data_IF_184903800804
#
_entry.id   IF_184903800804
#
_cell.length_a   1.000
_cell.length_b   1.000
_cell.length_c   1.000
_cell.angle_alpha   90.00
_cell.angle_beta   90.00
_cell.angle_gamma   90.00
#
_symmetry.space_group_name_H-M   'P 1'
#
loop_
_entity.id
_entity.type
_entity.pdbx_description
1 polymer ?
#
# COMPACT_ATOMS: atom_id res chain seq x y z
N UNK A 1 25.24 -21.72 -45.17
CA UNK A 1 24.67 -22.33 -44.49
C UNK A 1 26.00 -22.70 -43.35
N UNK A 2 25.69 -22.24 -41.85
CA UNK A 2 24.76 -22.72 -41.06
C UNK A 2 25.13 -21.88 -39.55
N UNK A 3 25.22 -20.10 -39.22
CA UNK A 3 25.88 -20.08 -38.07
C UNK A 3 24.66 -18.54 -38.03
N UNK A 4 23.65 -18.01 -38.67
CA UNK A 4 23.09 -17.04 -38.45
C UNK A 4 21.61 -16.99 -37.95
N UNK A 5 21.44 -18.53 -38.37
CA UNK A 5 19.91 -19.16 -38.02
C UNK A 5 19.61 -19.37 -36.26
N UNK A 6 20.60 -19.58 -35.65
CA UNK A 6 20.34 -19.46 -33.81
C UNK A 6 20.56 -18.58 -33.18
N UNK A 7 20.57 -17.61 -33.54
CA UNK A 7 20.36 -16.03 -32.45
C UNK A 7 19.15 -15.82 -32.66
N UNK A 8 18.21 -16.32 -33.53
CA UNK A 8 16.62 -15.52 -33.57
C UNK A 8 15.56 -16.47 -32.60
N UNK A 9 16.27 -17.51 -32.11
CA UNK A 9 16.15 -18.52 -30.83
C UNK A 9 15.89 -18.28 -29.81
N UNK A 10 16.96 -17.51 -29.02
CA UNK A 10 17.56 -16.59 -28.02
C UNK A 10 16.73 -15.41 -27.58
N UNK A 11 15.63 -14.79 -28.39
CA UNK A 11 15.44 -13.35 -27.95
C UNK A 11 13.72 -13.80 -28.05
N UNK A 12 12.97 -14.98 -28.18
CA UNK A 12 11.66 -15.23 -27.73
C UNK A 12 11.39 -15.73 -26.00
N UNK A 13 12.93 -16.47 -25.44
CA UNK A 13 12.52 -16.62 -24.15
C UNK A 13 12.34 -15.80 -23.01
N UNK A 14 12.73 -14.77 -23.01
CA UNK A 14 12.68 -13.51 -22.23
C UNK A 14 10.97 -12.89 -21.87
N UNK A 15 10.32 -13.32 -22.93
CA UNK A 15 8.95 -12.30 -22.97
C UNK A 15 8.00 -13.25 -22.25
N UNK A 16 8.30 -14.50 -21.88
CA UNK A 16 7.69 -15.82 -20.96
C UNK A 16 8.00 -15.58 -19.81
N UNK A 17 8.23 -14.87 -18.94
CA UNK A 17 8.69 -14.79 -17.65
C UNK A 17 8.30 -14.10 -16.68
N UNK A 18 7.25 -13.35 -16.96
CA UNK A 18 6.38 -12.29 -16.06
C UNK A 18 4.70 -13.17 -16.48
N UNK A 19 4.88 -14.20 -16.47
CA UNK A 19 3.24 -14.96 -16.19
C UNK A 19 3.56 -16.05 -15.33
N UNK A 20 4.19 -15.94 -14.63
CA UNK A 20 3.66 -17.35 -13.48
C UNK A 20 3.51 -16.54 -12.12
N UNK A 21 2.32 -15.68 -12.30
CA UNK A 21 0.98 -16.47 -10.86
C UNK A 21 1.15 -17.50 -10.80
N UNK A 22 0.98 -18.21 -9.84
CA UNK A 22 0.93 -19.60 -9.32
C UNK A 22 2.05 -19.87 -9.18
N UNK A 23 2.75 -19.79 -8.07
CA UNK A 23 3.73 -21.14 -7.15
C UNK A 23 3.91 -20.38 -5.64
N UNK A 24 3.08 -20.00 -5.23
CA UNK A 24 3.31 -19.56 -3.77
C UNK A 24 3.48 -20.58 -3.11
N UNK A 25 4.63 -21.40 -3.10
CA UNK A 25 4.85 -22.18 -1.90
C UNK A 25 5.90 -22.18 -0.39
N UNK A 26 4.63 -21.79 0.42
CA UNK A 26 4.70 -22.45 1.79
C UNK A 26 5.87 -22.12 2.37
N UNK A 27 6.14 -21.57 2.87
CA UNK A 27 7.26 -21.25 4.44
C UNK A 27 6.53 -20.78 5.06
N UNK A 28 5.57 -20.88 5.97
CA UNK A 28 5.15 -20.37 7.48
C UNK A 28 5.17 -19.08 7.98
N UNK A 29 3.82 -18.72 7.77
CA UNK A 29 3.24 -17.61 8.47
C UNK A 29 1.98 -17.51 8.36
N UNK A 30 0.89 -18.30 9.67
CA UNK A 30 -0.46 -18.49 9.85
C UNK A 30 -1.38 -16.34 9.70
N UNK A 31 -0.56 -16.43 8.57
CA UNK A 31 -1.57 -14.81 8.27
C UNK A 31 -2.91 -15.20 8.08
N UNK A 32 -4.09 -14.51 9.01
CA UNK A 32 -4.71 -14.29 9.08
C UNK A 32 -5.83 -13.73 7.67
N UNK A 33 -6.45 -14.20 6.64
CA UNK A 33 -6.56 -14.45 5.32
C UNK A 33 -7.66 -13.52 5.71
N UNK A 34 -8.04 -12.78 5.83
CA UNK A 34 -9.30 -11.73 5.84
C UNK A 34 -9.91 -11.60 4.58
N UNK A 35 -11.28 -11.33 4.22
CA UNK A 35 -11.90 -10.48 2.81
C UNK A 35 -11.44 -9.23 3.01
N UNK A 36 -11.28 -8.85 1.94
CA UNK A 36 -11.26 -7.11 1.86
C UNK A 36 -12.92 -7.35 0.91
N UNK A 37 -13.37 -6.16 2.29
CA UNK A 37 -14.67 -5.50 0.95
C UNK A 37 -14.72 -4.35 0.88
N UNK A 38 -14.84 -4.10 -0.44
CA UNK A 38 -14.48 -2.40 -1.09
C UNK A 38 -16.09 -1.94 -1.03
N UNK A 39 -16.45 -1.34 -0.03
CA UNK A 39 -17.87 -0.37 0.13
C UNK A 39 -16.89 1.00 0.94
N UNK A 40 -17.73 1.64 -0.05
CA UNK A 40 -17.38 3.21 0.21
C UNK A 40 -19.09 4.29 0.51
N UNK A 41 -19.64 3.99 1.69
CA UNK A 41 -20.97 3.91 1.65
C UNK A 41 -21.29 4.83 3.06
N UNK A 42 -20.08 4.76 4.44
CA UNK A 42 -20.14 5.10 5.55
C UNK A 42 -19.75 6.87 4.86
N UNK A 43 -20.61 7.76 5.21
CA UNK A 43 -20.61 9.35 5.26
C UNK A 43 -19.80 9.74 6.18
N UNK A 44 -19.75 8.86 7.72
CA UNK A 44 -19.32 9.32 8.62
C UNK A 44 -17.50 8.83 8.72
N UNK A 45 -16.85 8.19 8.26
CA UNK A 45 -15.91 7.43 8.08
C UNK A 45 -14.83 9.03 7.49
N UNK A 46 -14.00 8.83 8.57
CA UNK A 46 -12.49 10.51 8.42
C UNK A 46 -12.28 10.53 7.40
N UNK A 47 -12.01 9.77 6.16
CA UNK A 47 -11.21 10.02 4.83
C UNK A 47 -12.30 10.37 4.05
N UNK A 48 -13.96 10.09 4.05
CA UNK A 48 -14.81 9.88 3.30
C UNK A 48 -14.47 11.08 2.09
N UNK A 49 -14.99 10.55 0.74
CA UNK A 49 -14.84 11.45 0.31
C UNK A 49 -16.49 11.51 -0.39
N UNK A 50 -17.02 12.94 -0.67
CA UNK A 50 -18.18 13.24 -1.61
C UNK A 50 -18.05 12.86 -3.12
N UNK A 51 -18.74 12.44 -3.74
CA UNK A 51 -18.91 12.57 -5.09
C UNK A 51 -18.32 13.23 -5.82
N UNK A 52 -18.61 14.56 -5.44
CA UNK A 52 -18.29 15.80 -6.60
C UNK A 52 -16.48 15.98 -5.60
N UNK A 53 -15.63 15.76 -4.39
CA UNK A 53 -14.60 15.51 -4.27
C UNK A 53 -13.47 13.85 -5.13
N UNK A 54 -15.09 12.94 -5.45
CA UNK A 54 -14.11 11.88 -6.10
C UNK A 54 -13.74 12.41 -7.65
N UNK A 55 -15.26 13.32 -8.13
CA UNK A 55 -14.86 13.83 -9.44
C UNK A 55 -13.59 14.69 -9.81
N UNK A 56 -13.00 15.42 -8.40
CA UNK A 56 -12.44 16.45 -8.84
C UNK A 56 -10.73 15.78 -8.93
N UNK A 57 -10.74 15.00 -8.08
CA UNK A 57 -9.91 14.12 -7.73
C UNK A 57 -9.49 13.19 -9.23
N UNK A 58 -10.19 12.70 -9.69
CA UNK A 58 -10.32 12.50 -10.95
C UNK A 58 -9.81 13.52 -12.00
N UNK A 59 -10.22 14.69 -12.42
CA UNK A 59 -9.49 15.38 -12.82
C UNK A 59 -8.28 16.36 -12.60
N UNK A 60 -7.65 16.32 -11.15
CA UNK A 60 -7.14 16.33 -10.74
C UNK A 60 -5.61 15.14 -11.35
N UNK A 61 -5.66 14.01 -10.76
CA UNK A 61 -5.06 12.88 -11.14
C UNK A 61 -4.38 12.63 -12.52
N UNK A 62 -5.60 13.33 -13.72
CA UNK A 62 -5.51 13.26 -15.16
C UNK A 62 -4.74 14.39 -15.45
N UNK A 63 -4.29 14.99 -14.95
CA UNK A 63 -3.81 16.73 -15.59
C UNK A 63 -2.78 16.82 -14.71
N UNK A 64 -2.40 16.26 -13.27
CA UNK A 64 -0.96 16.10 -13.01
C UNK A 64 -0.15 15.09 -12.73
N UNK A 65 1.22 15.22 -12.09
CA UNK A 65 1.88 14.09 -11.52
C UNK A 65 1.80 14.50 -10.35
N UNK A 66 0.81 14.20 -9.38
CA UNK A 66 1.03 14.51 -7.87
C UNK A 66 1.63 13.27 -7.51
N UNK A 67 2.59 12.92 -6.83
CA UNK A 67 3.39 12.41 -6.07
C UNK A 67 2.69 11.54 -4.63
N UNK A 68 3.03 10.29 -4.16
CA UNK A 68 2.78 9.73 -2.32
C UNK A 68 3.48 11.03 -1.93
N UNK A 69 4.64 11.81 -2.06
CA UNK A 69 5.13 12.43 -0.82
C UNK A 69 4.58 13.34 0.40
N UNK A 70 2.83 13.25 -0.06
CA UNK A 70 2.05 13.77 0.41
C UNK A 70 1.44 12.88 1.71
N UNK A 71 2.10 11.68 1.76
CA UNK A 71 1.29 10.52 2.18
C UNK A 71 2.27 9.59 2.94
N UNK A 72 3.67 10.25 3.01
CA UNK A 72 4.96 9.42 3.23
C UNK A 72 4.84 9.60 5.00
N UNK A 73 5.00 8.57 5.59
CA UNK A 73 5.08 8.96 7.25
C UNK A 73 6.54 9.50 8.03
N UNK A 74 6.48 10.22 8.72
CA UNK A 74 7.87 10.58 9.13
C UNK A 74 8.55 9.46 10.19
N UNK A 75 9.45 9.44 10.27
CA UNK A 75 10.25 8.61 11.05
C UNK A 75 10.73 9.63 12.24
N UNK A 76 9.96 8.77 13.31
CA UNK A 76 10.34 9.52 14.70
C UNK A 76 11.59 8.67 15.83
N UNK A 77 12.02 7.62 15.28
CA UNK A 77 12.56 6.48 16.17
C UNK A 77 12.68 5.47 15.04
N UNK A 78 14.24 5.45 15.67
CA UNK A 78 14.80 3.79 14.53
C UNK A 78 16.21 2.82 15.60
N UNK A 79 15.99 1.91 15.74
CA UNK A 79 16.66 1.20 16.36
C UNK A 79 17.83 0.25 16.03
N UNK A 80 17.46 -0.16 14.17
CA UNK A 80 17.76 -0.29 12.96
C UNK A 80 19.09 -0.15 13.03
N UNK A 81 20.36 -1.36 12.68
CA UNK A 81 21.37 -1.28 12.70
C UNK A 81 21.68 -0.80 11.38
N UNK A 82 20.56 -0.96 9.99
CA UNK A 82 20.82 -0.83 8.34
C UNK A 82 19.45 -0.42 8.15
N UNK A 83 19.54 0.60 7.20
CA UNK A 83 18.13 1.11 6.28
C UNK A 83 17.91 0.28 5.63
N UNK A 84 16.95 -0.35 6.09
CA UNK A 84 16.05 -2.28 5.20
C UNK A 84 14.94 -1.23 4.82
N UNK A 85 14.37 -0.13 5.53
CA UNK A 85 13.25 0.22 5.43
C UNK A 85 13.60 1.64 4.15
N UNK A 86 12.96 1.86 2.81
CA UNK A 86 12.76 2.92 2.63
C UNK A 86 12.06 3.71 2.51
N UNK A 87 10.76 4.04 2.63
CA UNK A 87 9.68 4.55 3.18
C UNK A 87 8.57 3.75 3.25
N UNK A 88 7.73 4.42 4.23
CA UNK A 88 6.27 4.19 4.81
C UNK A 88 5.25 5.18 4.73
N UNK A 89 4.23 5.09 3.90
CA UNK A 89 2.79 5.81 3.42
C UNK A 89 1.81 5.12 4.26
N UNK A 90 0.64 5.89 4.47
CA UNK A 90 -0.97 5.36 4.50
C UNK A 90 -1.65 5.84 2.90
N UNK A 91 -2.06 5.17 2.84
CA UNK A 91 -3.16 4.91 1.80
C UNK A 91 -4.41 5.58 1.57
N UNK A 92 -5.00 6.42 1.59
CA UNK A 92 -6.26 7.07 2.55
C UNK A 92 -7.13 7.08 1.20
N UNK A 93 -8.12 6.94 1.07
CA UNK A 93 -9.28 6.73 -0.51
C UNK A 93 -9.08 7.80 -1.55
N UNK A 94 -8.25 8.85 -0.82
CA UNK A 94 -8.27 9.78 -1.93
C UNK A 94 -6.72 10.00 -3.06
N UNK A 95 -5.87 9.33 -2.21
CA UNK A 95 -4.58 8.53 -2.79
C UNK A 95 -5.13 6.96 -3.54
N UNK A 96 -5.73 6.17 -3.41
CA UNK A 96 -6.40 5.37 -3.72
C UNK A 96 -6.55 6.03 -4.95
N UNK A 97 -7.84 6.88 -5.63
CA UNK A 97 -8.54 7.40 -6.19
C UNK A 97 -7.69 7.98 -7.21
N UNK A 98 -6.31 8.68 -6.95
CA UNK A 98 -5.48 9.33 -7.90
C UNK A 98 -4.44 8.22 -8.06
N UNK A 99 -4.49 7.63 -7.57
CA UNK A 99 -3.54 5.91 -7.91
C UNK A 99 -4.43 5.01 -9.02
N UNK A 100 -5.43 4.51 -9.09
CA UNK A 100 -6.41 4.08 -9.96
C UNK A 100 -6.65 4.74 -10.82
N UNK A 101 -7.05 6.54 -11.04
CA UNK A 101 -7.34 6.93 -12.27
C UNK A 101 -5.81 7.30 -12.91
N UNK A 102 -4.94 7.56 -12.25
CA UNK A 102 -3.76 7.29 -13.42
C UNK A 102 -3.55 5.97 -13.64
N UNK A 103 -3.35 5.24 -13.13
CA UNK A 103 -3.49 3.50 -13.60
C UNK A 103 -4.40 3.71 -14.91
N UNK A 104 -5.33 3.76 -14.66
CA UNK A 104 -6.47 3.03 -15.62
C UNK A 104 -6.23 4.69 -17.08
N UNK A 105 -5.56 5.66 -16.92
CA UNK A 105 -5.38 6.67 -17.87
C UNK A 105 -4.43 6.41 -18.60
N UNK A 106 -3.15 5.92 -17.78
CA UNK A 106 -1.66 5.53 -18.36
C UNK A 106 -1.91 4.44 -19.35
N UNK A 107 -2.57 3.57 -18.99
CA UNK A 107 -2.29 2.07 -19.42
C UNK A 107 -3.84 1.85 -20.86
N UNK A 108 -4.52 2.60 -20.04
CA UNK A 108 -5.83 2.39 -21.56
C UNK A 108 -6.45 3.72 -22.26
N UNK A 109 -5.59 4.91 -21.79
CA UNK A 109 -6.21 5.74 -22.33
C UNK A 109 -7.29 6.62 -22.34
N UNK A 110 -8.27 6.15 -21.01
CA UNK A 110 -9.15 7.46 -20.61
C UNK A 110 -9.49 7.60 -19.32
N UNK A 111 -10.58 8.32 -19.15
CA UNK A 111 -10.75 8.70 -17.70
C UNK A 111 -11.97 7.84 -17.12
N UNK A 112 -11.73 7.70 -15.72
CA UNK A 112 -12.65 6.44 -15.52
C UNK A 112 -14.01 7.73 -15.07
N UNK A 113 -15.01 6.55 -14.23
CA UNK A 113 -15.88 7.39 -13.95
C UNK A 113 -15.82 7.28 -12.54
N UNK A 114 -17.17 8.10 -11.80
CA UNK A 114 -17.32 8.46 -10.20
C UNK A 114 -17.48 7.04 -9.75
N UNK A 115 -18.74 6.69 -10.29
CA UNK A 115 -18.75 4.97 -9.91
C UNK A 115 -17.99 3.77 -10.32
N UNK A 116 -16.93 4.27 -11.04
CA UNK A 116 -16.16 2.95 -11.55
C UNK A 116 -14.96 3.16 -9.28
N UNK A 117 -14.31 4.30 -9.89
CA UNK A 117 -13.37 5.13 -8.67
C UNK A 117 -14.08 4.43 -7.08
N UNK A 118 -15.82 4.88 -6.61
CA UNK A 118 -16.71 4.08 -5.82
C UNK A 118 -16.04 2.98 -5.20
N UNK A 119 -16.45 2.04 -6.40
CA UNK A 119 -15.91 0.67 -6.54
C UNK A 119 -14.84 0.11 -6.12
N UNK A 120 -13.63 1.54 -6.04
CA UNK A 120 -12.12 0.83 -5.56
C UNK A 120 -11.52 1.30 -4.16
N UNK A 121 -12.74 2.11 -3.73
CA UNK A 121 -12.33 2.67 -2.20
C UNK A 121 -13.02 1.61 -1.23
N UNK A 122 -12.54 2.30 0.09
CA UNK A 122 -13.54 1.45 0.96
C UNK A 122 -12.96 2.29 2.46
N UNK A 123 -14.18 1.85 2.91
CA UNK A 123 -14.43 3.02 4.72
C UNK A 123 -14.13 1.31 5.32
N UNK A 124 -13.74 0.32 5.39
CA UNK A 124 -13.66 -0.72 6.11
C UNK A 124 -12.38 -0.59 6.45
N UNK A 125 -10.96 -0.30 5.62
CA UNK A 125 -9.93 -0.25 6.01
C UNK A 125 -9.06 0.70 5.87
N UNK A 126 -7.96 0.96 6.18
CA UNK A 126 -6.73 1.84 5.91
C UNK A 126 -5.43 0.87 5.80
N UNK A 127 -5.05 0.57 4.35
CA UNK A 127 -3.84 0.34 4.06
C UNK A 127 -2.90 1.48 4.15
N UNK A 128 -1.52 0.65 5.03
CA UNK A 128 -0.44 1.30 5.26
C UNK A 128 0.75 0.63 4.66
N UNK A 129 1.70 1.14 3.92
CA UNK A 129 2.74 0.28 2.97
C UNK A 129 4.17 0.79 3.51
N UNK A 130 4.67 -0.44 3.18
CA UNK A 130 6.18 -0.76 3.82
C UNK A 130 7.37 -0.46 2.38
N UNK A 131 8.36 -0.14 2.39
CA UNK A 131 8.67 -0.31 1.27
C UNK A 131 10.11 -0.44 1.71
N UNK A 132 10.56 -1.62 1.51
CA UNK A 132 11.88 -2.63 1.82
C UNK A 132 13.23 -1.92 0.53
N UNK A 133 14.43 -1.44 1.27
CA UNK A 133 15.43 -1.40 -0.06
C UNK A 133 16.21 -2.90 0.01
N UNK A 134 16.18 -3.82 0.45
CA UNK A 134 16.99 -5.02 -0.03
C UNK A 134 15.59 -6.20 -0.11
N UNK A 135 14.27 -6.21 -0.29
CA UNK A 135 13.34 -7.25 -0.31
C UNK A 135 12.94 -7.73 0.75
N UNK A 136 13.42 -7.30 2.29
CA UNK A 136 13.42 -8.14 3.18
C UNK A 136 12.35 -7.84 4.04
N UNK A 137 10.94 -7.47 3.11
CA UNK A 137 9.76 -7.39 3.71
C UNK A 137 9.07 -8.56 4.88
N UNK A 138 9.68 -9.67 4.31
CA UNK A 138 8.90 -11.36 4.93
C UNK A 138 9.65 -10.91 7.00
N UNK A 139 11.01 -10.57 6.83
CA UNK A 139 11.42 -10.30 8.25
C UNK A 139 10.92 -9.23 9.40
N UNK A 140 9.78 -8.82 8.73
CA UNK A 140 9.70 -7.42 9.76
C UNK A 140 7.95 -7.88 10.04
N UNK A 141 7.47 -7.34 11.23
CA UNK A 141 6.18 -6.96 11.09
C UNK A 141 6.03 -5.95 11.27
N UNK A 142 4.42 -4.95 10.79
CA UNK A 142 4.59 -4.21 10.59
C UNK A 142 2.75 -3.69 11.36
N UNK A 143 3.04 -2.88 12.20
CA UNK A 143 1.86 -2.37 13.24
C UNK A 143 1.47 -1.15 13.70
N UNK A 144 -0.04 -0.84 13.79
CA UNK A 144 -0.31 0.30 14.09
C UNK A 144 -1.04 0.12 15.87
N UNK A 145 -0.01 1.29 16.34
CA UNK A 145 -0.35 1.66 17.73
C UNK A 145 -1.01 2.78 18.01
N UNK A 146 -2.17 3.20 18.95
CA UNK A 146 -2.64 4.14 19.34
C UNK A 146 -2.24 3.84 21.30
N UNK A 147 -1.55 5.27 21.07
CA UNK A 147 -0.85 4.55 22.72
C UNK A 147 0.27 3.78 23.15
N UNK A 148 -1.09 3.11 23.67
CA UNK A 148 -0.29 1.40 24.51
C UNK A 148 -1.29 0.54 23.60
N UNK A 149 -2.36 0.78 22.92
CA UNK A 149 -2.63 -0.80 22.28
C UNK A 149 -2.73 -0.34 21.29
N UNK A 150 -2.24 -2.02 20.24
CA UNK A 150 -1.96 -2.37 18.88
C UNK A 150 -3.74 -2.33 18.53
N UNK A 151 -3.76 -1.80 17.09
CA UNK A 151 -4.91 -1.65 16.61
C UNK A 151 -4.78 -3.33 15.19
N UNK A 152 -6.00 -3.84 15.46
CA UNK A 152 -5.93 -5.00 14.77
C UNK A 152 -5.46 -4.39 13.36
N UNK A 153 -5.28 -5.81 12.51
CA UNK A 153 -5.30 -5.84 10.98
C UNK A 153 -6.11 -6.92 10.21
N UNK A 154 -6.54 -6.15 9.06
CA UNK A 154 -7.50 -7.67 8.49
C UNK A 154 -6.73 -8.64 7.78
N UNK A 155 -5.71 -7.66 7.49
CA UNK A 155 -5.04 -8.68 5.73
C UNK A 155 -3.76 -7.95 5.82
N UNK A 156 -2.84 -8.74 5.88
CA UNK A 156 -1.08 -8.53 5.32
C UNK A 156 -1.08 -9.32 4.27
N UNK A 157 -0.33 -7.90 3.59
CA UNK A 157 0.66 -8.68 2.11
C UNK A 157 1.83 -8.19 2.11
N UNK A 158 2.67 -9.63 1.36
CA UNK A 158 4.10 -9.00 0.73
C UNK A 158 3.68 -9.58 -0.86
N UNK A 159 4.67 -8.18 -1.60
CA UNK A 159 4.75 -8.06 -3.05
C UNK A 159 5.75 -8.25 -3.28
N UNK A 160 6.49 -7.87 -4.71
CA UNK A 160 7.95 -8.10 -5.22
C UNK A 160 8.38 -9.03 -4.22
N UNK A 161 8.32 -9.63 -4.03
CA UNK A 161 9.47 -10.70 -3.08
C UNK A 161 10.05 -10.14 -1.75
N UNK A 162 9.34 -9.44 -0.98
CA UNK A 162 9.47 -9.03 -0.22
C UNK A 162 10.53 -7.57 -0.71
N UNK A 163 9.65 -7.05 -1.38
CA UNK A 163 10.17 -5.71 -1.63
C UNK A 163 9.16 -4.62 -0.96
N UNK A 164 7.64 -4.95 -0.66
CA UNK A 164 6.97 -4.16 -0.39
C UNK A 164 5.94 -4.92 0.62
N UNK A 165 5.70 -4.11 2.03
CA UNK A 165 4.56 -5.00 2.59
C UNK A 165 3.13 -4.08 2.92
N UNK A 166 2.44 -4.74 2.84
CA UNK A 166 0.45 -3.90 3.19
C UNK A 166 0.22 -4.36 4.40
N UNK A 167 -0.06 -3.62 5.32
CA UNK A 167 -0.97 -4.29 6.63
C UNK A 167 -2.49 -3.52 6.18
N UNK A 168 -3.53 -4.13 6.19
CA UNK A 168 -4.69 -3.31 6.09
C UNK A 168 -5.46 -3.43 7.36
N UNK A 169 -5.32 -2.24 7.87
CA UNK A 169 -5.78 -1.80 9.31
C UNK A 169 -7.31 -1.79 9.45
N UNK A 170 -8.28 -2.81 10.30
CA UNK A 170 -9.89 -2.40 10.70
C UNK A 170 -10.05 -0.74 10.79
N UNK A 171 -10.16 -0.11 10.39
CA UNK A 171 -10.82 1.25 10.28
C UNK A 171 -12.13 1.07 12.17
N UNK A 172 -12.86 0.22 12.09
CA UNK A 172 -13.39 0.15 13.19
C UNK A 172 -12.31 0.56 14.58
N UNK A 173 -11.41 0.15 14.58
CA UNK A 173 -10.56 -0.23 15.85
C UNK A 173 -9.68 1.65 15.81
N UNK A 174 -9.90 2.13 15.04
CA UNK A 174 -9.15 3.59 14.98
C UNK A 174 -9.97 4.97 15.32
N UNK A 175 -9.36 5.10 16.26
CA UNK A 175 -9.84 6.97 16.70
C UNK A 175 -9.47 7.93 16.05
N UNK A 176 -9.76 8.37 15.17
CA UNK A 176 -8.40 9.27 13.92
C UNK A 176 -8.65 10.41 14.41
N UNK A 177 -9.03 10.76 15.94
CA UNK A 177 -9.05 12.01 16.57
C UNK A 177 -7.29 12.18 17.52
N UNK A 178 -7.16 10.46 17.89
CA UNK A 178 -5.93 10.38 18.26
C UNK A 178 -4.88 10.47 17.47
N UNK A 179 -3.62 10.81 17.80
CA UNK A 179 -2.54 10.19 16.77
C UNK A 179 -1.97 8.92 16.97
N UNK A 180 -1.48 8.34 16.01
CA UNK A 180 -1.24 6.85 15.89
C UNK A 180 0.73 6.74 15.56
N UNK A 181 0.81 5.22 15.19
CA UNK A 181 2.36 5.10 15.24
C UNK A 181 2.22 3.82 14.81
N UNK A 182 3.20 3.68 13.77
CA UNK A 182 3.28 2.74 13.14
C UNK A 182 4.50 1.96 13.55
N UNK A 183 4.67 0.94 14.02
CA UNK A 183 6.12 0.36 14.27
C UNK A 183 6.37 -0.89 13.21
N UNK A 184 7.51 -0.41 12.67
CA UNK A 184 8.03 -1.82 12.18
C UNK A 184 8.87 -2.42 12.50
N UNK A 185 8.85 -3.85 13.01
CA UNK A 185 9.75 -4.66 13.74
C UNK A 185 10.66 -5.80 13.46
N UNK A 186 11.56 -6.15 13.89
CA UNK A 186 12.10 -6.98 12.94
C UNK A 186 11.70 -8.86 14.16
N UNK A 187 11.23 -9.42 13.06
CA UNK A 187 10.08 -10.71 13.65
C UNK A 187 11.45 -11.29 14.52
N UNK A 188 12.43 -11.26 14.64
CA UNK A 188 13.21 -12.32 15.13
C UNK A 188 14.33 -11.67 16.55
N UNK A 189 13.71 -10.02 16.93
CA UNK A 189 14.67 -9.36 17.47
C UNK A 189 13.31 -8.38 17.52
N UNK A 190 12.85 -8.01 18.52
CA UNK A 190 11.54 -6.91 18.69
C UNK A 190 12.45 -5.77 19.35
N UNK A 191 13.88 -6.03 19.78
CA UNK A 191 14.51 -4.52 20.13
C UNK A 191 14.92 -3.98 19.00
N UNK A 192 14.69 -4.28 17.68
CA UNK A 192 14.80 -3.51 16.61
C UNK A 192 13.65 -3.67 15.58
N UNK A 193 13.51 -1.91 15.76
CA UNK A 193 12.03 -1.53 14.81
C UNK A 193 12.47 -0.29 14.79
N UNK A 194 11.56 0.31 14.03
CA UNK A 194 11.25 1.59 13.24
C UNK A 194 9.83 2.58 13.59
N UNK A 195 9.74 3.46 14.09
CA UNK A 195 8.50 4.16 14.76
C UNK A 195 8.19 5.25 13.44
N UNK A 196 7.32 5.20 13.23
CA UNK A 196 6.54 5.88 12.26
C UNK A 196 5.11 7.08 12.93
N UNK A 197 5.52 8.23 12.75
CA UNK A 197 4.44 9.17 13.07
C UNK A 197 3.22 9.38 11.92
N UNK A 198 2.00 8.98 12.55
CA UNK A 198 0.44 9.17 11.76
C UNK A 198 -0.47 10.04 12.93
N UNK A 199 -0.23 11.34 11.67
CA UNK A 199 -1.01 12.10 11.79
C UNK A 199 -2.04 11.99 10.62
N UNK A 200 -3.21 12.04 11.07
CA UNK A 200 -4.16 12.01 10.31
C UNK A 200 -4.92 12.70 9.87
N UNK A 201 -4.93 13.91 10.94
CA UNK A 201 -5.46 15.02 10.16
C UNK A 201 -4.43 15.99 8.96
N UNK A 202 -3.50 15.92 9.10
CA UNK A 202 -2.46 15.94 8.29
C UNK A 202 -2.96 15.00 6.72
N UNK A 203 -3.22 13.70 6.60
CA UNK A 203 -3.60 13.38 5.95
C UNK A 203 -4.53 13.26 4.90
N UNK A 204 -5.74 13.85 5.91
CA UNK A 204 -6.93 14.27 5.01
C UNK A 204 -7.41 15.37 4.49
N UNK A 205 -6.09 16.21 4.70
CA UNK A 205 -6.20 18.04 4.34
C UNK A 205 -5.41 17.63 2.61
N UNK A 206 -4.43 16.59 2.41
CA UNK A 206 -4.11 16.87 1.24
C UNK A 206 -4.58 15.63 0.39
#
# INVERSE_FOLDING_TARGET
>A
MSTLLMMILSAGAIFFVIQTDVLSADGGNDYENGTLAYTFSDETYFFHLSRESIRDTIEEATSTVESIEGYLLEETMSTLTQPDIAFVYVETPRLTAIKETKLIYDHFGRTPSVPEMEAKLSDQFLPIHVRFTSNRGFVYEVVLYQGAEKVSSIKREVTGAGAMQTVYVDTSGIDFSQPATVVVEDQMDEALFVEYAVDFGSLNRK
#
